data_IF_935425318259
#
_entry.id   IF_935425318259
#
_cell.length_a   1.000
_cell.length_b   1.000
_cell.length_c   1.000
_cell.angle_alpha   90.00
_cell.angle_beta   90.00
_cell.angle_gamma   90.00
#
_symmetry.space_group_name_H-M   'P 1'
#
loop_
_entity.id
_entity.type
_entity.pdbx_description
1 polymer ?
#
# COMPACT_ATOMS: atom_id res chain seq x y z
N UNK A 1 -28.17 -25.69 0.61
CA UNK A 1 -26.59 -25.97 0.66
C UNK A 1 -25.41 -26.00 -0.18
N UNK A 2 -25.90 -27.67 -1.32
CA UNK A 2 -25.11 -27.57 -2.24
C UNK A 2 -25.17 -26.57 -3.28
N UNK A 3 -26.02 -26.03 -3.81
CA UNK A 3 -26.00 -24.96 -4.95
C UNK A 3 -25.34 -24.00 -4.53
N UNK A 4 -25.65 -23.23 -3.67
CA UNK A 4 -25.15 -22.06 -2.94
C UNK A 4 -23.35 -22.25 -3.04
N UNK A 5 -22.83 -23.35 -2.38
CA UNK A 5 -21.76 -23.95 -2.18
C UNK A 5 -20.83 -24.18 -4.05
N UNK A 6 -21.74 -24.61 -4.83
CA UNK A 6 -21.60 -25.09 -5.89
C UNK A 6 -21.23 -23.53 -6.75
N UNK A 7 -22.50 -22.74 -6.41
CA UNK A 7 -22.39 -21.56 -7.28
C UNK A 7 -20.72 -20.25 -6.54
N UNK A 8 -20.86 -20.30 -5.39
CA UNK A 8 -19.08 -20.01 -4.90
C UNK A 8 -18.48 -20.87 -5.56
N UNK A 9 -17.95 -21.81 -5.31
CA UNK A 9 -16.85 -22.68 -6.09
C UNK A 9 -16.25 -22.43 -7.54
N UNK A 10 -17.70 -22.03 -8.62
CA UNK A 10 -18.12 -21.56 -9.80
C UNK A 10 -17.49 -20.31 -10.03
N UNK A 11 -17.95 -19.63 -9.06
CA UNK A 11 -17.52 -18.11 -9.42
C UNK A 11 -15.95 -17.87 -8.94
N UNK A 12 -15.77 -18.29 -8.00
CA UNK A 12 -14.13 -18.25 -7.77
C UNK A 12 -13.06 -19.32 -7.94
N UNK A 13 -13.20 -19.93 -9.16
CA UNK A 13 -12.33 -21.36 -9.69
C UNK A 13 -11.35 -20.75 -9.88
N UNK A 14 -10.58 -19.53 -9.70
CA UNK A 14 -8.85 -19.86 -10.36
C UNK A 14 -8.65 -18.62 -9.24
N UNK A 15 -9.07 -17.96 -8.82
CA UNK A 15 -8.59 -17.56 -7.56
C UNK A 15 -8.31 -17.78 -5.69
N UNK A 16 -9.33 -18.62 -5.33
CA UNK A 16 -9.82 -19.12 -4.28
C UNK A 16 -8.19 -19.28 -3.45
N UNK A 17 -7.25 -19.95 -3.98
CA UNK A 17 -6.04 -20.29 -3.28
C UNK A 17 -5.12 -18.40 -3.65
N UNK A 18 -5.83 -17.65 -3.60
CA UNK A 18 -4.39 -16.49 -3.79
C UNK A 18 -5.44 -15.54 -2.73
N UNK A 19 -6.79 -16.13 -2.36
CA UNK A 19 -7.48 -14.46 -1.28
C UNK A 19 -7.44 -16.06 0.31
N UNK A 20 -6.87 -16.86 0.34
CA UNK A 20 -6.52 -17.36 1.95
C UNK A 20 -5.50 -17.17 1.98
N UNK A 21 -5.68 -15.87 3.10
CA UNK A 21 -3.92 -15.12 3.55
C UNK A 21 -4.13 -16.04 4.95
N UNK A 22 -2.72 -17.52 4.54
CA UNK A 22 -2.71 -17.92 5.85
C UNK A 22 -2.56 -16.32 7.05
N UNK A 23 -3.77 -16.42 8.12
CA UNK A 23 -3.42 -15.97 9.26
C UNK A 23 -1.91 -16.23 10.07
N UNK A 24 -1.01 -15.82 9.88
CA UNK A 24 0.58 -15.95 10.49
C UNK A 24 -0.16 -15.48 11.93
N UNK A 25 -0.91 -15.80 12.79
CA UNK A 25 -1.00 -15.10 14.25
C UNK A 25 -0.07 -14.88 15.06
N UNK A 26 0.93 -15.27 14.55
CA UNK A 26 2.59 -15.28 15.66
C UNK A 26 2.74 -13.78 14.93
N UNK A 27 2.60 -13.54 14.00
CA UNK A 27 3.06 -12.27 13.42
C UNK A 27 2.62 -10.84 14.17
N UNK A 28 3.33 -9.96 14.09
CA UNK A 28 2.52 -8.61 14.11
C UNK A 28 1.54 -7.88 13.48
N UNK A 29 0.36 -7.73 13.52
CA UNK A 29 -0.43 -7.42 12.43
C UNK A 29 -0.50 -6.15 11.83
N UNK A 30 -0.75 -6.34 10.56
CA UNK A 30 -0.17 -4.80 9.96
C UNK A 30 -1.37 -4.00 8.78
N UNK A 31 -0.88 -2.90 8.38
CA UNK A 31 -1.44 -2.11 7.40
C UNK A 31 -0.15 -1.86 6.92
N UNK A 32 -0.34 -1.73 5.16
CA UNK A 32 0.45 -1.09 3.58
C UNK A 32 -0.20 -0.03 3.40
N UNK A 33 0.20 1.17 3.39
CA UNK A 33 -0.37 2.58 2.55
C UNK A 33 0.79 2.69 1.66
N UNK A 34 -0.02 3.01 0.20
CA UNK A 34 1.08 3.73 -0.69
C UNK A 34 0.80 5.71 -0.32
N UNK A 35 1.58 6.27 -0.56
CA UNK A 35 1.78 7.66 -0.44
C UNK A 35 0.42 8.79 -1.53
N UNK A 36 1.29 8.47 -2.77
CA UNK A 36 0.69 9.43 -3.70
C UNK A 36 -0.58 8.70 -4.70
N UNK A 37 -1.80 9.53 -4.79
CA UNK A 37 -3.12 8.91 -5.04
C UNK A 37 -3.84 7.98 -3.93
N UNK A 38 -3.04 8.02 -2.65
CA UNK A 38 -3.41 7.13 -1.76
C UNK A 38 -3.76 7.90 -0.09
N UNK A 39 -2.55 8.10 0.14
CA UNK A 39 -2.63 9.20 1.49
C UNK A 39 -3.04 10.67 1.10
N UNK A 40 -1.66 10.98 -0.72
CA UNK A 40 -1.96 12.06 -1.03
C UNK A 40 -1.91 12.34 -1.75
N UNK A 41 -2.90 13.32 -1.99
CA UNK A 41 -3.29 13.96 -3.90
C UNK A 41 -2.40 15.09 -4.21
N UNK A 42 -1.92 14.37 -5.31
CA UNK A 42 -0.61 15.69 -5.76
C UNK A 42 -1.62 16.63 -6.81
N UNK A 43 -1.28 18.01 -6.41
CA UNK A 43 -2.01 19.42 -6.67
C UNK A 43 -1.02 20.12 -7.33
N UNK A 44 -0.94 21.02 -8.54
CA UNK A 44 -0.21 21.71 -8.90
C UNK A 44 1.36 21.74 -9.39
N UNK A 45 1.87 20.10 -9.22
CA UNK A 45 3.05 19.65 -9.55
C UNK A 45 3.37 18.47 -10.61
N UNK A 46 4.71 18.35 -11.41
CA UNK A 46 4.76 16.76 -11.69
C UNK A 46 4.77 15.88 -11.13
N UNK A 47 4.18 14.64 -10.73
CA UNK A 47 4.68 13.55 -10.33
C UNK A 47 6.36 13.15 -10.40
N UNK A 48 7.17 13.55 -11.46
CA UNK A 48 8.45 13.57 -11.04
C UNK A 48 9.39 14.70 -9.83
N UNK A 49 8.45 15.94 -9.86
CA UNK A 49 9.20 17.31 -8.91
C UNK A 49 8.75 16.68 -7.48
N UNK A 50 9.93 15.30 -6.91
CA UNK A 50 9.56 15.09 -5.34
C UNK A 50 9.70 16.48 -4.79
N UNK A 51 10.71 17.67 -5.01
CA UNK A 51 10.87 18.65 -4.48
C UNK A 51 9.48 19.31 -4.18
N UNK A 52 8.28 19.43 -4.54
CA UNK A 52 7.33 20.19 -4.36
C UNK A 52 6.28 19.27 -3.33
N UNK A 53 6.40 18.34 -3.39
CA UNK A 53 5.62 17.01 -2.64
C UNK A 53 4.79 17.97 -1.40
N UNK A 54 5.81 18.46 -0.65
CA UNK A 54 5.43 19.16 0.66
C UNK A 54 3.88 19.95 0.72
N UNK A 55 3.49 20.55 -0.48
CA UNK A 55 2.55 21.29 -1.33
C UNK A 55 0.74 20.21 -1.40
N UNK A 56 1.62 18.88 -1.52
CA UNK A 56 0.18 18.21 -1.66
C UNK A 56 -0.91 17.77 -0.98
N UNK A 57 -1.64 17.84 -1.05
CA UNK A 57 -2.93 17.61 -0.06
C UNK A 57 -3.05 16.34 0.62
N UNK A 58 -3.75 15.88 1.79
CA UNK A 58 -4.06 15.26 2.51
C UNK A 58 -5.35 14.22 1.51
N UNK A 59 -5.87 12.68 1.46
CA UNK A 59 -6.79 12.29 1.24
C UNK A 59 -7.47 12.14 2.00
N UNK A 60 -8.73 12.94 2.85
CA UNK A 60 -9.02 12.80 4.43
C UNK A 60 -9.46 11.75 4.28
N UNK A 61 -10.17 11.21 3.51
CA UNK A 61 -10.73 9.76 4.26
C UNK A 61 -9.78 8.75 4.56
N UNK A 62 -8.67 8.19 3.55
CA UNK A 62 -7.74 7.30 3.74
C UNK A 62 -6.89 7.79 4.90
N UNK A 63 -6.36 8.64 5.18
CA UNK A 63 -5.72 9.48 6.58
C UNK A 63 -6.32 9.27 7.85
N UNK A 64 -7.77 9.80 7.97
CA UNK A 64 -8.90 8.85 8.57
C UNK A 64 -8.53 7.81 9.28
N UNK A 65 -8.53 6.86 8.57
CA UNK A 65 -8.58 5.38 8.69
C UNK A 65 -7.47 5.31 8.62
N UNK A 66 -6.16 5.50 8.15
CA UNK A 66 -4.63 5.25 8.72
C UNK A 66 -4.80 5.48 10.74
N UNK A 67 -4.95 6.67 10.69
CA UNK A 67 -5.53 6.94 12.20
C UNK A 67 -5.99 6.18 13.15
N UNK A 68 -7.15 5.88 12.54
CA UNK A 68 -7.64 4.60 13.25
C UNK A 68 -7.19 3.38 13.47
N UNK A 69 -6.76 3.03 12.30
CA UNK A 69 -5.73 1.55 12.07
C UNK A 69 -4.41 1.38 12.59
N UNK A 70 -3.89 2.66 13.07
CA UNK A 70 -2.55 3.09 13.87
C UNK A 70 -2.63 2.74 15.12
N UNK A 71 -3.65 2.72 15.70
CA UNK A 71 -3.88 2.38 17.32
C UNK A 71 -3.31 0.62 17.81
N UNK A 72 -4.21 -0.21 16.58
CA UNK A 72 -4.32 -1.43 16.57
C UNK A 72 -2.86 -2.27 16.11
N UNK A 73 -2.81 -1.73 14.91
CA UNK A 73 -1.88 -2.21 13.50
C UNK A 73 -0.73 -1.22 14.00
N UNK A 74 0.62 -2.23 13.46
CA UNK A 74 1.89 -1.73 12.51
C UNK A 74 1.10 -0.68 11.25
N UNK A 75 1.65 0.02 11.23
CA UNK A 75 1.64 0.99 9.75
C UNK A 75 2.88 1.02 9.04
N UNK A 76 2.68 0.41 7.79
CA UNK A 76 3.94 0.67 7.08
C UNK A 76 3.88 1.54 5.22
N UNK A 77 4.62 2.27 5.53
CA UNK A 77 4.34 2.95 4.61
C UNK A 77 5.18 2.30 3.13
N UNK A 78 4.92 2.04 1.87
CA UNK A 78 5.60 1.60 0.43
C UNK A 78 5.11 2.67 -0.66
N UNK A 79 6.11 3.37 -0.83
CA UNK A 79 5.98 4.26 -2.00
C UNK A 79 6.93 3.87 -2.82
N UNK A 80 6.52 4.41 -4.19
CA UNK A 80 7.30 4.44 -5.29
C UNK A 80 8.28 5.45 -5.60
N UNK A 81 8.38 6.76 -4.34
CA UNK A 81 8.92 8.12 -5.02
C UNK A 81 10.50 6.98 -4.65
N UNK A 82 11.47 7.84 -5.36
CA UNK A 82 12.80 7.58 -4.78
C UNK A 82 13.24 8.67 -3.17
N UNK A 83 14.52 7.90 -3.04
CA UNK A 83 14.85 7.99 -1.81
C UNK A 83 14.99 9.44 -1.17
N UNK A 84 15.52 9.94 -2.58
CA UNK A 84 16.24 10.73 -2.10
C UNK A 84 15.24 11.92 -1.64
N UNK A 85 13.58 11.76 -2.06
CA UNK A 85 12.96 12.77 -1.76
C UNK A 85 12.29 12.12 -0.14
N UNK A 86 13.28 11.38 0.45
CA UNK A 86 12.56 11.01 1.81
C UNK A 86 12.32 12.36 2.83
N UNK A 87 13.34 13.42 2.87
CA UNK A 87 13.19 14.04 4.03
C UNK A 87 11.67 14.96 3.92
N UNK A 88 11.68 15.66 2.45
CA UNK A 88 10.04 15.80 2.41
C UNK A 88 9.53 15.28 2.57
N UNK A 89 9.30 13.77 2.52
CA UNK A 89 8.55 12.58 2.15
C UNK A 89 8.23 12.71 3.74
N UNK A 90 9.09 12.74 4.64
CA UNK A 90 9.00 12.92 6.73
C UNK A 90 8.21 13.90 6.90
N UNK A 91 8.88 14.82 6.13
CA UNK A 91 8.45 16.60 6.37
C UNK A 91 6.51 16.93 6.64
N UNK A 92 6.16 16.18 5.06
CA UNK A 92 4.71 15.84 4.68
C UNK A 92 4.11 15.27 5.81
N UNK A 93 4.78 13.97 6.10
CA UNK A 93 3.82 13.34 6.97
C UNK A 93 3.76 13.72 8.19
N UNK A 94 4.88 14.17 8.76
CA UNK A 94 5.03 15.10 10.07
C UNK A 94 3.87 16.10 10.07
N UNK A 95 3.84 16.84 8.53
CA UNK A 95 3.13 18.56 9.18
C UNK A 95 1.51 18.14 8.66
N UNK A 96 1.13 16.89 8.53
CA UNK A 96 -0.19 16.14 8.67
C UNK A 96 -0.68 15.47 9.53
N UNK A 97 0.33 14.96 10.74
CA UNK A 97 0.74 14.44 11.41
C UNK A 97 0.20 12.89 11.30
N UNK A 98 0.30 12.17 10.26
CA UNK A 98 0.11 10.89 9.72
C UNK A 98 1.35 9.88 10.44
N UNK A 99 0.73 9.06 11.55
CA UNK A 99 1.51 8.18 12.16
C UNK A 99 1.90 6.86 11.25
N UNK A 100 3.02 6.42 11.65
CA UNK A 100 4.00 5.33 10.98
C UNK A 100 4.70 4.61 11.64
N UNK A 101 4.64 3.35 11.16
CA UNK A 101 6.23 2.64 12.19
C UNK A 101 7.15 2.62 10.82
N UNK A 102 7.19 2.40 9.60
CA UNK A 102 7.87 1.96 8.25
C UNK A 102 7.74 3.10 7.32
N UNK A 103 8.73 3.21 7.03
CA UNK A 103 8.64 4.37 5.74
C UNK A 103 9.94 3.29 4.31
N UNK A 104 9.30 2.47 3.76
CA UNK A 104 10.57 2.17 2.27
C UNK A 104 9.78 2.93 0.88
N UNK A 105 10.88 3.47 0.30
CA UNK A 105 11.08 4.01 -0.96
C UNK A 105 12.21 3.03 -1.76
N UNK A 106 11.71 3.87 -2.95
CA UNK A 106 12.37 2.93 -4.18
C UNK A 106 13.44 3.24 -4.21
N UNK A 107 14.68 3.25 -4.46
CA UNK A 107 16.30 3.58 -4.33
C UNK A 107 16.67 4.72 -5.56
N UNK A 108 17.38 5.54 -5.39
CA UNK A 108 17.34 6.82 -6.56
C UNK A 108 18.24 5.98 -7.52
N UNK A 109 17.45 5.91 -8.64
CA UNK A 109 18.42 5.89 -9.89
C UNK A 109 17.33 4.11 -10.29
N UNK A 110 17.01 3.59 -8.91
CA UNK A 110 16.31 2.68 -9.62
C UNK A 110 14.40 2.95 -10.46
N UNK A 111 14.90 3.09 -11.73
CA UNK A 111 13.67 3.27 -12.61
C UNK A 111 12.62 2.24 -13.18
N UNK A 112 12.51 1.45 -12.73
CA UNK A 112 11.88 0.04 -12.82
C UNK A 112 10.30 -0.20 -12.33
N UNK A 113 9.60 -0.25 -12.92
CA UNK A 113 7.78 -0.27 -12.56
C UNK A 113 7.85 -0.62 -10.94
N UNK A 114 6.48 0.02 -10.47
CA UNK A 114 6.32 0.64 -9.35
C UNK A 114 5.98 -0.78 -8.92
N UNK A 115 5.15 -1.47 -9.31
CA UNK A 115 4.93 -3.32 -9.15
C UNK A 115 6.41 -3.91 -9.00
N UNK A 116 7.17 -3.64 -9.60
CA UNK A 116 8.59 -4.31 -9.23
C UNK A 116 9.23 -4.42 -8.01
N UNK A 117 8.95 -2.61 -8.05
CA UNK A 117 10.28 -2.31 -6.70
C UNK A 117 8.98 -2.45 -5.60
N UNK A 118 7.59 -2.14 -5.25
CA UNK A 118 7.14 -2.73 -4.29
C UNK A 118 6.86 -4.07 -4.12
N UNK A 119 7.00 -4.99 -5.35
CA UNK A 119 7.18 -6.42 -4.91
C UNK A 119 8.50 -6.81 -3.93
N UNK A 120 9.26 -6.54 -4.56
CA UNK A 120 10.82 -6.75 -3.67
C UNK A 120 11.10 -6.06 -2.65
N UNK A 121 10.17 -5.43 -2.04
CA UNK A 121 10.40 -4.18 -0.61
C UNK A 121 9.70 -4.78 0.50
N UNK A 122 8.65 -5.61 -0.06
CA UNK A 122 7.45 -6.36 0.82
C UNK A 122 8.17 -7.85 0.48
N UNK A 123 8.63 -8.53 -0.34
CA UNK A 123 9.51 -9.59 0.02
C UNK A 123 10.74 -9.44 0.69
N UNK A 124 11.41 -8.64 0.93
CA UNK A 124 12.99 -8.49 1.21
C UNK A 124 12.82 -8.43 2.77
N UNK A 125 11.06 -7.30 3.38
CA UNK A 125 11.41 -6.55 4.59
C UNK A 125 10.24 -6.59 5.48
N UNK A 126 9.09 -7.38 4.37
CA UNK A 126 7.43 -7.47 5.26
C UNK A 126 7.12 -8.63 5.43
N UNK A 127 7.51 -9.26 4.18
CA UNK A 127 6.22 -10.35 4.29
C UNK A 127 6.79 -11.38 5.46
N UNK A 128 8.09 -11.72 6.11
CA UNK A 128 8.35 -12.74 6.71
C UNK A 128 8.36 -12.20 8.48
N UNK A 129 7.95 -10.69 8.42
CA UNK A 129 7.79 -9.90 9.92
C UNK A 129 6.42 -9.64 10.29
N UNK A 130 5.23 -9.52 9.45
CA UNK A 130 4.18 -8.93 9.85
C UNK A 130 3.24 -9.87 8.85
N UNK A 131 2.29 -9.78 9.89
CA UNK A 131 0.92 -10.45 9.70
C UNK A 131 0.07 -9.15 8.51
N UNK A 132 0.11 -9.05 7.23
CA UNK A 132 -0.82 -8.05 6.72
C UNK A 132 -2.06 -8.50 6.43
N UNK A 133 -3.06 -7.31 7.21
CA UNK A 133 -4.47 -7.18 7.08
C UNK A 133 -4.89 -6.11 5.94
N UNK A 134 -4.61 -5.56 5.38
CA UNK A 134 -4.69 -5.00 4.26
C UNK A 134 -3.51 -4.47 3.73
N UNK A 135 -4.12 -3.46 2.40
CA UNK A 135 -2.94 -2.78 1.49
C UNK A 135 -4.05 -2.03 0.98
N UNK A 136 -3.26 -0.29 1.16
CA UNK A 136 -4.23 0.82 0.27
C UNK A 136 -3.30 1.13 -0.60
N UNK A 137 -3.94 0.98 -2.10
CA UNK A 137 -2.99 1.80 -3.09
C UNK A 137 -3.93 1.91 -4.57
N UNK A 138 -3.46 2.73 -5.27
CA UNK A 138 -4.51 3.13 -6.39
C UNK A 138 -3.98 2.61 -7.68
N UNK A 139 -2.49 2.20 -7.94
CA UNK A 139 -2.33 1.90 -9.13
C UNK A 139 -3.00 0.73 -9.81
N UNK A 140 -3.27 0.46 -10.97
CA UNK A 140 -4.05 -1.00 -11.17
C UNK A 140 -2.65 -2.15 -11.27
N UNK A 141 -1.82 -1.80 -12.14
CA UNK A 141 -0.77 -2.63 -12.18
C UNK A 141 -0.01 -3.19 -10.12
N UNK A 142 0.10 -2.01 -9.61
CA UNK A 142 0.53 -2.46 -8.25
C UNK A 142 -0.71 -3.30 -7.04
N UNK A 143 -1.78 -2.95 -7.29
CA UNK A 143 -2.67 -3.24 -6.94
C UNK A 143 -3.25 -4.89 -7.15
N UNK A 144 -2.89 -5.44 -8.21
CA UNK A 144 -2.96 -6.69 -8.79
C UNK A 144 -1.23 -7.32 -8.33
N UNK A 145 -0.38 -6.52 -8.67
CA UNK A 145 0.75 -7.31 -7.58
C UNK A 145 0.36 -7.58 -6.08
N UNK A 146 0.11 -7.01 -5.56
CA UNK A 146 -0.47 -7.33 -4.03
C UNK A 146 -1.44 -8.27 -4.28
N UNK A 147 -2.68 -8.46 -5.04
CA UNK A 147 -3.37 -9.27 -4.67
C UNK A 147 -2.68 -10.75 -4.80
N UNK A 148 -2.04 -10.46 -5.94
CA UNK A 148 -1.24 -11.98 -7.02
C UNK A 148 -0.60 -12.17 -5.27
N UNK A 149 -0.25 -11.73 -4.62
CA UNK A 149 0.71 -12.41 -3.28
C UNK A 149 -0.34 -12.75 -2.20
N UNK A 150 -1.41 -12.87 -2.11
CA UNK A 150 -2.74 -13.48 -1.39
C UNK A 150 -2.81 -11.84 -0.60
N UNK A 151 -2.71 -11.09 -0.65
CA UNK A 151 -3.08 -9.58 0.47
C UNK A 151 -4.05 -8.86 -0.49
N UNK A 152 -5.00 -8.74 0.79
CA UNK A 152 -6.20 -8.20 0.27
C UNK A 152 -5.65 -6.45 0.44
N UNK A 153 -6.40 -5.95 -0.89
CA UNK A 153 -5.75 -4.59 -1.61
C UNK A 153 -6.90 -4.04 -1.76
N UNK A 154 -6.94 -2.53 -0.69
CA UNK A 154 -8.19 -2.04 -0.87
C UNK A 154 -7.71 -0.86 -2.08
N UNK A 155 -8.58 -0.81 -3.48
CA UNK A 155 -8.28 0.12 -4.52
C UNK A 155 -8.68 1.45 -4.27
N UNK A 156 -7.85 2.48 -3.63
CA UNK A 156 -8.36 3.56 -3.15
C UNK A 156 -8.98 4.73 -4.55
N UNK A 157 -8.77 5.05 -5.60
CA UNK A 157 -9.00 5.39 -6.77
C UNK A 157 -8.47 4.23 -8.57
N UNK A 158 -9.53 4.44 -9.35
CA UNK A 158 -8.88 3.39 -10.24
C UNK A 158 -7.64 4.36 -10.84
N UNK A 159 -6.55 3.20 -11.22
CA UNK A 159 -5.26 3.90 -11.83
C UNK A 159 -4.83 3.33 -12.51
N UNK A 160 -5.38 3.45 -13.71
CA UNK A 160 -4.16 2.62 -14.75
C UNK A 160 -3.70 3.58 -15.93
N UNK A 161 -2.34 3.04 -15.22
CA UNK A 161 -0.99 4.32 -15.90
C UNK A 161 0.02 4.15 -15.16
#
# INVERSE_FOLDING_TARGET
EDMFNTYIKNTYTKHDDRFIMDENTELPPAYIFDIDGTLALITNRSPYDDILAINDRINPMVVKLLHKLSKDFTIIIVTGRQDRALQVTKEWLNLHNIPYNHLYMRATGDNRHDNIVKEEIYESNIRDKYSIWGVFDDRNSVVDMWRSKGLTCFQVYYGDF
#
